data_IF_212135344493
#
_entry.id   IF_212135344493
#
_cell.length_a   1.000
_cell.length_b   1.000
_cell.length_c   1.000
_cell.angle_alpha   90.00
_cell.angle_beta   90.00
_cell.angle_gamma   90.00
#
_symmetry.space_group_name_H-M   'P 1'
#
loop_
_entity.id
_entity.type
_entity.pdbx_description
1 polymer ?
#
# COMPACT_ATOMS: atom_id res chain seq x y z
N UNK A 1 -17.74 27.90 -22.03
CA UNK A 1 -16.57 27.73 -23.16
C UNK A 1 -15.81 26.54 -23.61
N UNK A 2 -15.35 26.41 -24.95
CA UNK A 2 -14.05 25.46 -25.42
C UNK A 2 -12.98 25.73 -25.22
N UNK A 3 -12.00 24.80 -24.34
CA UNK A 3 -10.58 25.06 -24.23
C UNK A 3 -9.74 23.91 -24.94
N UNK A 4 -8.71 24.51 -25.32
CA UNK A 4 -7.50 23.84 -25.71
C UNK A 4 -6.63 23.65 -25.09
N UNK A 5 -6.51 22.12 -24.26
CA UNK A 5 -5.08 21.68 -23.80
C UNK A 5 -4.07 21.32 -23.94
N UNK A 6 -2.89 21.88 -24.03
CA UNK A 6 -1.78 21.00 -24.98
C UNK A 6 -1.43 20.32 -23.63
N UNK A 7 -1.23 18.23 -24.21
CA UNK A 7 -0.98 17.86 -22.66
C UNK A 7 0.35 16.93 -22.98
N UNK A 8 1.17 17.02 -22.09
CA UNK A 8 2.65 16.61 -22.47
C UNK A 8 3.14 16.14 -21.61
N UNK A 9 3.88 14.43 -22.20
CA UNK A 9 4.45 13.76 -21.33
C UNK A 9 6.04 14.13 -21.01
N UNK A 10 6.45 13.36 -20.16
CA UNK A 10 8.36 13.70 -19.68
C UNK A 10 8.65 12.68 -20.96
N UNK A 11 8.36 11.95 -21.41
CA UNK A 11 9.06 11.59 -22.85
C UNK A 11 9.08 12.38 -23.93
N UNK A 12 8.50 13.42 -23.57
CA UNK A 12 8.62 14.41 -24.91
C UNK A 12 7.07 13.98 -25.81
N UNK A 13 6.43 13.48 -25.86
CA UNK A 13 5.02 13.42 -26.36
C UNK A 13 3.91 14.18 -26.26
N UNK A 14 3.28 14.49 -26.96
CA UNK A 14 2.39 15.27 -26.61
C UNK A 14 0.77 15.35 -27.54
N UNK A 15 0.06 15.87 -27.00
CA UNK A 15 -1.33 15.78 -27.65
C UNK A 15 -2.27 17.02 -26.90
N UNK A 16 -3.03 17.55 -27.97
CA UNK A 16 -4.15 18.84 -27.86
C UNK A 16 -5.35 18.35 -27.59
N UNK A 17 -5.97 18.37 -26.38
CA UNK A 17 -7.05 17.97 -26.24
C UNK A 17 -8.28 19.04 -25.88
N UNK A 18 -9.53 18.89 -26.41
CA UNK A 18 -10.71 20.19 -26.50
C UNK A 18 -11.37 19.54 -25.34
N UNK A 19 -11.77 20.55 -24.67
CA UNK A 19 -12.64 20.28 -23.11
C UNK A 19 -13.75 21.17 -23.67
N UNK A 20 -15.11 21.31 -22.55
CA UNK A 20 -15.37 22.54 -22.23
C UNK A 20 -15.01 22.42 -20.61
N UNK A 21 -15.27 24.51 -20.56
CA UNK A 21 -14.79 25.25 -18.61
C UNK A 21 -15.14 24.03 -18.03
N UNK A 22 -16.88 23.39 -17.92
CA UNK A 22 -17.61 22.46 -16.89
C UNK A 22 -16.94 21.19 -16.99
N UNK A 23 -16.40 20.77 -17.81
CA UNK A 23 -15.88 19.13 -17.81
C UNK A 23 -15.16 19.17 -17.00
N UNK A 24 -15.35 17.57 -15.95
CA UNK A 24 -14.27 17.67 -15.39
C UNK A 24 -12.74 17.16 -15.50
N UNK A 25 -11.76 17.40 -14.83
CA UNK A 25 -10.41 16.71 -14.85
C UNK A 25 -10.34 15.77 -15.27
N UNK A 26 -10.99 14.78 -14.52
CA UNK A 26 -11.12 12.79 -15.09
C UNK A 26 -11.49 13.20 -16.21
N UNK A 27 -12.15 13.82 -17.39
CA UNK A 27 -12.39 14.13 -18.42
C UNK A 27 -11.46 14.27 -19.52
N UNK A 28 -11.04 14.91 -19.54
CA UNK A 28 -9.50 15.99 -19.86
C UNK A 28 -8.32 14.87 -19.89
N UNK A 29 -7.95 13.81 -18.93
CA UNK A 29 -7.34 12.88 -17.94
C UNK A 29 -7.52 11.57 -19.07
N UNK A 30 -8.99 10.89 -19.23
CA UNK A 30 -9.59 10.10 -19.99
C UNK A 30 -9.27 10.56 -21.49
N UNK A 31 -9.51 11.35 -21.75
CA UNK A 31 -8.95 11.34 -23.11
C UNK A 31 -7.66 11.73 -23.61
N UNK A 32 -6.68 12.36 -22.49
CA UNK A 32 -5.33 11.95 -23.22
C UNK A 32 -5.09 10.57 -23.13
N UNK A 33 -5.60 9.49 -22.13
CA UNK A 33 -5.11 8.60 -21.90
C UNK A 33 -5.32 7.51 -23.35
N UNK A 34 -6.60 7.99 -24.31
CA UNK A 34 -7.34 7.31 -25.10
C UNK A 34 -6.06 7.67 -26.59
N UNK A 35 -5.64 9.05 -26.27
CA UNK A 35 -5.32 9.49 -27.12
C UNK A 35 -3.55 8.82 -27.56
N UNK A 36 -3.06 9.13 -26.17
CA UNK A 36 -1.75 8.68 -25.78
C UNK A 36 -1.29 7.14 -25.80
N UNK A 37 -2.48 6.45 -25.86
CA UNK A 37 -2.42 5.16 -25.48
C UNK A 37 -1.24 4.47 -24.19
N UNK A 38 -1.50 5.23 -23.41
CA UNK A 38 -0.84 4.66 -21.80
C UNK A 38 -1.78 5.18 -21.03
N UNK A 39 -1.82 4.91 -19.70
CA UNK A 39 -2.67 5.44 -18.44
C UNK A 39 -1.63 6.35 -17.88
N UNK A 40 -2.79 7.53 -17.95
CA UNK A 40 -2.06 8.52 -16.87
C UNK A 40 -2.46 8.70 -15.83
N UNK A 41 -1.66 8.52 -14.27
CA UNK A 41 -2.07 8.85 -13.41
C UNK A 41 -2.67 10.07 -12.69
N UNK A 42 -1.77 10.77 -13.17
CA UNK A 42 -2.01 12.23 -13.12
C UNK A 42 -2.26 13.72 -13.91
N UNK A 43 -2.95 14.57 -13.74
CA UNK A 43 -2.74 15.72 -14.89
C UNK A 43 -1.56 16.63 -13.45
N UNK A 44 -0.44 17.68 -14.00
CA UNK A 44 0.03 18.55 -13.54
C UNK A 44 0.22 19.22 -13.77
N UNK A 45 -0.12 20.65 -13.58
CA UNK A 45 -0.02 22.16 -14.08
C UNK A 45 1.45 22.26 -14.21
N UNK A 46 1.75 23.38 -14.97
CA UNK A 46 3.47 23.66 -14.82
C UNK A 46 3.70 24.66 -13.60
N UNK A 47 3.24 25.07 -12.73
CA UNK A 47 3.45 25.38 -11.66
C UNK A 47 3.77 23.90 -10.68
N UNK A 48 3.58 22.60 -11.03
CA UNK A 48 3.59 21.19 -10.37
C UNK A 48 2.84 21.52 -9.49
N UNK A 49 1.42 21.92 -9.62
CA UNK A 49 -0.03 21.28 -8.90
C UNK A 49 -0.05 20.27 -9.67
N UNK A 50 -0.54 18.70 -8.77
CA UNK A 50 -1.95 17.98 -8.94
C UNK A 50 -3.23 18.92 -9.64
N UNK A 51 -3.66 18.56 -10.56
CA UNK A 51 -5.29 18.69 -10.95
C UNK A 51 -6.08 17.72 -10.20
N UNK A 52 -7.14 18.21 -10.08
CA UNK A 52 -7.85 17.03 -9.04
C UNK A 52 -8.64 16.45 -9.89
N UNK A 53 -9.03 15.21 -10.44
CA UNK A 53 -9.69 14.53 -11.05
C UNK A 53 -11.59 15.38 -10.88
N UNK A 54 -11.56 15.60 -9.75
CA UNK A 54 -13.04 16.18 -9.56
C UNK A 54 -13.67 17.65 -9.75
N UNK A 55 -12.44 18.19 -9.81
CA UNK A 55 -12.60 20.08 -10.29
C UNK A 55 -13.43 19.69 -11.45
N UNK A 56 -13.80 21.11 -11.68
CA UNK A 56 -13.88 21.26 -13.27
C UNK A 56 -12.92 22.15 -14.32
N UNK A 57 -12.64 21.98 -15.44
CA UNK A 57 -11.56 22.66 -16.08
C UNK A 57 -11.47 23.97 -15.52
N UNK A 58 -12.43 24.42 -15.61
CA UNK A 58 -12.51 26.18 -15.33
C UNK A 58 -12.11 26.15 -13.65
N UNK A 59 -12.53 25.39 -12.41
CA UNK A 59 -11.87 25.95 -10.92
C UNK A 59 -10.52 25.35 -10.79
N UNK A 60 -10.17 24.53 -11.88
CA UNK A 60 -8.92 24.82 -11.74
C UNK A 60 -7.72 25.69 -12.91
N UNK A 61 -8.40 26.68 -12.83
CA UNK A 61 -7.65 27.82 -13.94
C UNK A 61 -7.41 27.41 -15.63
N UNK A 62 -7.56 26.48 -16.02
CA UNK A 62 -6.84 26.05 -17.21
C UNK A 62 -7.55 27.16 -18.31
N UNK A 63 -7.24 27.38 -19.09
CA UNK A 63 -7.28 27.98 -20.48
C UNK A 63 -7.05 27.83 -21.77
N UNK A 64 -7.31 28.22 -22.41
CA UNK A 64 -7.27 27.80 -24.31
C UNK A 64 -5.57 27.99 -24.63
N UNK A 65 -5.11 27.44 -24.49
CA UNK A 65 -3.48 27.01 -25.39
C UNK A 65 -2.71 26.40 -23.92
N UNK A 66 -3.10 26.60 -22.67
CA UNK A 66 -2.88 26.10 -21.60
C UNK A 66 -2.15 24.80 -21.95
N UNK A 67 -0.92 24.42 -21.03
CA UNK A 67 0.31 23.26 -21.09
C UNK A 67 0.25 22.67 -19.77
N UNK A 68 -0.44 21.25 -19.80
CA UNK A 68 -0.14 20.99 -18.61
C UNK A 68 0.74 19.53 -18.74
N UNK A 69 1.68 18.93 -17.70
CA UNK A 69 2.87 17.76 -17.84
C UNK A 69 0.93 16.57 -17.43
N UNK A 70 1.57 15.63 -18.35
CA UNK A 70 0.70 14.17 -17.67
C UNK A 70 1.86 13.12 -17.03
N UNK A 71 1.74 12.67 -16.21
CA UNK A 71 2.25 11.55 -15.24
C UNK A 71 1.81 9.81 -15.74
N UNK A 72 2.60 9.31 -16.04
CA UNK A 72 2.65 7.56 -16.65
C UNK A 72 2.06 7.09 -15.48
N UNK A 73 1.29 6.63 -15.46
CA UNK A 73 1.03 5.32 -14.29
C UNK A 73 2.09 4.30 -14.46
N UNK A 74 2.72 3.89 -13.43
CA UNK A 74 3.38 2.85 -13.39
C UNK A 74 3.02 1.44 -13.58
N UNK A 75 3.42 0.52 -14.00
CA UNK A 75 2.78 -1.00 -13.59
C UNK A 75 3.44 -1.48 -12.16
N UNK A 76 2.47 -1.69 -11.29
CA UNK A 76 2.98 -1.96 -9.96
C UNK A 76 2.63 -3.76 -9.38
N UNK A 77 2.98 -4.36 -9.20
CA UNK A 77 2.70 -5.03 -7.97
C UNK A 77 2.05 -4.85 -6.76
N UNK A 78 0.52 -5.36 -6.37
CA UNK A 78 0.03 -5.29 -5.47
C UNK A 78 0.07 -7.01 -4.37
N UNK A 79 -0.41 -6.78 -3.00
CA UNK A 79 -0.31 -8.06 -2.44
C UNK A 79 -0.49 -7.59 -1.08
N UNK A 80 -1.27 -8.20 -0.31
CA UNK A 80 -1.53 -8.04 1.70
C UNK A 80 -0.53 -8.60 2.19
N UNK A 81 -0.20 -8.07 3.17
CA UNK A 81 0.23 -8.37 4.32
C UNK A 81 -0.32 -10.39 4.71
N UNK A 82 0.43 -11.77 4.30
CA UNK A 82 -0.41 -12.91 4.68
C UNK A 82 -1.43 -13.40 3.30
N UNK A 83 -1.42 -12.15 2.34
CA UNK A 83 -2.43 -12.64 1.10
C UNK A 83 -1.44 -14.32 0.36
N UNK A 84 -2.52 -14.89 0.05
CA UNK A 84 -1.67 -16.13 -0.74
C UNK A 84 -1.55 -16.04 -2.78
N UNK A 85 -2.37 -14.37 -2.34
CA UNK A 85 -2.34 -13.63 -4.26
C UNK A 85 -1.13 -12.74 -4.10
N UNK A 86 -1.28 -12.62 -5.92
CA UNK A 86 -0.68 -11.51 -5.65
C UNK A 86 -1.08 -10.68 -7.08
N UNK A 87 -1.51 -9.43 -7.37
CA UNK A 87 -2.12 -8.27 -8.92
C UNK A 87 -1.30 -7.81 -9.14
N UNK A 88 -0.85 -7.38 -10.41
CA UNK A 88 -0.74 -6.68 -11.38
C UNK A 88 -1.13 -5.64 -11.45
N UNK A 89 -1.32 -4.43 -11.37
CA UNK A 89 -1.95 -3.39 -11.94
C UNK A 89 -0.95 -2.81 -13.31
N UNK A 90 -1.31 -2.91 -14.58
CA UNK A 90 -0.53 -2.59 -15.35
C UNK A 90 -1.01 -1.06 -15.52
N UNK A 91 0.30 -0.39 -16.21
CA UNK A 91 0.21 1.09 -16.89
C UNK A 91 -0.55 1.28 -17.94
N UNK A 92 -1.23 0.93 -18.10
CA UNK A 92 -2.70 0.67 -18.77
C UNK A 92 -3.93 0.70 -18.36
N UNK A 93 -3.69 0.48 -17.33
CA UNK A 93 -4.93 0.51 -15.98
C UNK A 93 -5.95 -0.70 -15.89
N UNK A 94 -5.25 -2.20 -16.44
CA UNK A 94 -5.97 -3.41 -16.13
C UNK A 94 -5.03 -3.75 -15.44
N UNK A 95 -6.09 -5.15 -14.72
CA UNK A 95 -5.72 -5.68 -13.26
C UNK A 95 -5.79 -7.34 -13.90
N UNK A 96 -4.49 -7.83 -13.65
CA UNK A 96 -4.07 -9.32 -13.12
C UNK A 96 -4.13 -9.71 -11.92
N UNK A 97 -4.49 -11.25 -11.58
CA UNK A 97 -3.99 -11.94 -10.36
C UNK A 97 -3.68 -13.27 -10.48
N UNK A 98 -2.73 -13.74 -9.93
CA UNK A 98 -2.49 -15.09 -9.68
C UNK A 98 -2.11 -15.65 -8.37
N UNK A 99 -2.00 -16.98 -8.18
CA UNK A 99 -2.20 -17.48 -6.44
C UNK A 99 -3.13 -18.24 -6.19
N UNK A 100 -3.44 -18.38 -5.20
CA UNK A 100 -4.53 -19.11 -4.60
C UNK A 100 -5.94 -18.69 -4.98
N UNK A 101 -6.81 -19.77 -5.39
CA UNK A 101 -7.92 -19.41 -5.90
C UNK A 101 -8.93 -18.70 -5.16
N UNK A 102 -9.11 -19.56 -4.23
CA UNK A 102 -9.90 -18.78 -2.62
C UNK A 102 -9.24 -17.33 -2.20
N UNK A 103 -8.09 -16.49 -2.28
CA UNK A 103 -7.43 -15.49 -2.27
C UNK A 103 -7.61 -14.21 -2.99
N UNK A 104 -8.65 -14.94 -4.35
CA UNK A 104 -8.59 -14.23 -5.42
C UNK A 104 -7.53 -14.25 -6.44
N UNK A 105 -6.93 -15.12 -6.30
CA UNK A 105 -5.60 -15.55 -7.41
C UNK A 105 -6.09 -15.62 -9.16
N UNK A 106 -7.03 -15.47 -8.95
CA UNK A 106 -7.86 -15.48 -10.65
C UNK A 106 -8.90 -14.77 -10.26
N UNK A 107 -8.70 -13.37 -11.68
CA UNK A 107 -9.26 -12.00 -11.89
C UNK A 107 -10.11 -11.83 -13.09
N UNK A 108 -10.01 -13.50 -14.03
CA UNK A 108 -10.69 -13.52 -15.13
C UNK A 108 -12.10 -13.50 -15.21
N UNK A 109 -12.86 -13.58 -14.31
CA UNK A 109 -13.96 -13.40 -13.78
C UNK A 109 -14.43 -12.13 -14.07
N UNK A 110 -13.72 -11.16 -13.71
CA UNK A 110 -13.69 -9.81 -13.70
C UNK A 110 -13.25 -9.02 -14.55
N UNK A 111 -12.20 -9.48 -15.49
CA UNK A 111 -11.50 -8.82 -16.26
C UNK A 111 -12.37 -7.63 -16.69
N UNK A 112 -13.04 -8.06 -17.33
CA UNK A 112 -13.82 -6.71 -18.35
C UNK A 112 -14.59 -5.68 -17.62
N UNK A 113 -14.29 -5.53 -16.32
CA UNK A 113 -14.81 -4.61 -15.09
C UNK A 113 -13.31 -3.70 -14.37
N UNK A 114 -12.35 -4.58 -14.55
CA UNK A 114 -10.90 -4.26 -13.89
C UNK A 114 -9.84 -3.03 -15.07
N UNK A 115 -11.00 -2.35 -15.24
CA UNK A 115 -10.23 -1.29 -16.44
C UNK A 115 -10.07 0.28 -15.40
N UNK A 116 -9.31 0.80 -16.21
CA UNK A 116 -8.56 2.36 -15.35
C UNK A 116 -8.83 1.85 -13.60
N UNK A 117 -8.29 1.07 -13.57
CA UNK A 117 -7.80 0.94 -11.83
C UNK A 117 -7.10 1.80 -11.31
N UNK A 118 -7.11 2.69 -10.32
CA UNK A 118 -6.72 3.77 -9.25
C UNK A 118 -5.81 3.29 -8.47
N UNK A 119 -6.90 2.54 -7.40
CA UNK A 119 -6.35 1.82 -6.18
C UNK A 119 -6.70 0.34 -6.29
N UNK A 120 -5.59 -0.31 -5.46
CA UNK A 120 -6.25 -1.90 -5.22
C UNK A 120 -6.09 -1.80 -3.60
N UNK A 121 -6.55 -2.13 -3.14
CA UNK A 121 -6.80 -3.20 -1.42
C UNK A 121 -7.05 -4.44 -1.25
N UNK A 122 -6.60 -4.93 -1.00
CA UNK A 122 -6.20 -6.10 -0.70
C UNK A 122 -6.38 -7.06 1.12
N UNK A 123 -7.22 -8.02 1.55
CA UNK A 123 -7.34 -8.84 2.44
C UNK A 123 -6.48 -9.92 1.93
N UNK A 124 -6.93 -10.92 3.25
CA UNK A 124 -6.27 -12.16 2.79
C UNK A 124 -7.05 -13.20 1.88
N UNK A 125 -7.94 -13.09 1.64
CA UNK A 125 -8.80 -13.61 0.80
C UNK A 125 -9.84 -13.07 -0.64
N UNK A 126 -9.20 -11.40 -0.69
CA UNK A 126 -10.18 -10.82 -1.71
C UNK A 126 -9.01 -9.82 -2.12
N UNK A 127 -9.67 -8.74 -3.39
CA UNK A 127 -9.16 -7.74 -3.73
C UNK A 127 -10.38 -7.02 -4.17
N UNK A 128 -10.23 -5.50 -3.47
CA UNK A 128 -11.55 -4.27 -3.94
C UNK A 128 -10.31 -3.48 -4.86
N UNK A 129 -10.53 -3.18 -6.40
CA UNK A 129 -10.52 -2.15 -7.23
C UNK A 129 -11.71 -1.10 -7.25
N UNK A 130 -10.51 0.32 -6.67
CA UNK A 130 -11.22 1.53 -6.95
C UNK A 130 -10.46 1.72 -8.33
N UNK A 131 -11.56 2.15 -8.99
CA UNK A 131 -11.87 2.50 -10.43
C UNK A 131 -11.60 4.10 -10.59
N UNK A 132 -10.91 4.72 -12.02
CA UNK A 132 -11.15 6.45 -11.76
C UNK A 132 -12.50 6.54 -11.70
N UNK A 133 -13.64 6.11 -12.03
CA UNK A 133 -15.14 6.47 -12.16
C UNK A 133 -15.68 6.72 -10.24
N UNK A 134 -15.13 6.52 -9.42
CA UNK A 134 -15.41 6.14 -7.86
C UNK A 134 -16.44 5.41 -7.54
N UNK A 135 -15.91 4.05 -8.54
CA UNK A 135 -16.68 2.96 -8.34
C UNK A 135 -15.99 2.10 -8.22
N UNK A 136 -16.54 0.85 -7.47
CA UNK A 136 -15.49 -0.03 -6.75
C UNK A 136 -15.82 -1.86 -7.69
N UNK A 137 -14.82 -2.64 -7.56
CA UNK A 137 -14.61 -4.06 -8.42
C UNK A 137 -14.29 -4.89 -7.14
N UNK A 138 -14.70 -5.67 -6.39
CA UNK A 138 -14.48 -6.84 -6.29
C UNK A 138 -14.37 -8.16 -6.51
N UNK A 139 -13.20 -9.18 -5.93
CA UNK A 139 -13.02 -10.44 -6.57
C UNK A 139 -12.41 -11.30 -5.24
N UNK A 140 -12.42 -12.77 -5.44
CA UNK A 140 -11.93 -13.45 -4.68
C UNK A 140 -13.50 -13.83 -3.75
N UNK A 141 -13.22 -14.74 -1.87
CA UNK A 141 -13.90 -15.32 -1.78
C UNK A 141 -15.17 -14.19 -0.86
N UNK A 142 -16.36 -14.44 -0.93
CA UNK A 142 -17.26 -14.28 -0.41
C UNK A 142 -17.72 -13.53 0.52
N UNK A 143 -17.53 -14.39 1.88
CA UNK A 143 -17.88 -14.05 3.14
C UNK A 143 -16.79 -12.64 3.28
N UNK A 144 -15.42 -12.74 2.91
CA UNK A 144 -14.27 -12.29 2.97
C UNK A 144 -14.79 -10.58 2.03
N UNK A 145 -15.51 -10.46 1.61
CA UNK A 145 -15.88 -8.93 0.82
C UNK A 145 -15.77 -9.13 -0.67
N UNK A 146 -15.61 -10.26 -0.84
CA UNK A 146 -14.53 -10.50 -2.70
C UNK A 146 -15.88 -11.04 -3.17
N UNK A 147 -17.45 -10.35 -2.83
CA UNK A 147 -18.76 -10.56 -3.68
C UNK A 147 -19.80 -10.03 -2.95
N UNK A 148 -20.19 -9.60 -4.09
CA UNK A 148 -22.00 -9.02 -3.48
C UNK A 148 -21.76 -7.28 -3.28
N UNK A 149 -21.00 -6.84 -3.68
CA UNK A 149 -20.84 -5.32 -3.31
C UNK A 149 -20.33 -4.98 -4.49
N UNK A 150 -21.82 -4.81 -5.92
CA UNK A 150 -21.50 -4.41 -6.81
C UNK A 150 -22.03 -3.07 -6.86
N UNK A 151 -21.38 -1.99 -7.44
CA UNK A 151 -22.04 -0.55 -7.65
C UNK A 151 -21.94 0.20 -6.37
N UNK A 152 -21.21 0.19 -5.44
CA UNK A 152 -20.37 1.38 -4.79
C UNK A 152 -19.95 2.17 -5.66
N UNK A 153 -19.76 3.83 -5.15
CA UNK A 153 -19.83 4.54 -6.21
C UNK A 153 -19.48 5.88 -5.20
N UNK A 154 -18.81 6.99 -5.95
CA UNK A 154 -18.76 8.44 -5.08
C UNK A 154 -17.12 7.72 -3.97
N UNK A 155 -16.42 6.58 -4.24
CA UNK A 155 -15.18 6.43 -3.67
C UNK A 155 -14.41 6.67 -3.87
N UNK A 156 -13.53 7.48 -2.76
CA UNK A 156 -12.11 8.23 -2.88
C UNK A 156 -10.67 7.15 -2.34
N UNK A 157 -11.21 6.55 -1.53
CA UNK A 157 -10.37 5.70 -0.82
C UNK A 157 -10.82 4.14 -0.17
N UNK A 158 -9.89 2.98 -0.57
CA UNK A 158 -10.08 1.72 0.02
C UNK A 158 -9.27 1.48 1.38
N UNK A 159 -8.90 0.87 2.36
CA UNK A 159 -8.49 0.36 3.57
C UNK A 159 -9.10 -1.45 3.64
N UNK A 160 -8.18 -2.44 3.74
CA UNK A 160 -8.72 -3.51 4.48
C UNK A 160 -7.80 -3.63 5.22
N UNK A 161 -8.79 -4.74 6.21
CA UNK A 161 -8.43 -5.90 7.12
C UNK A 161 -7.84 -7.22 6.33
N UNK A 162 -7.23 -7.84 7.38
CA UNK A 162 -7.30 -9.30 7.12
C UNK A 162 -8.45 -10.03 5.92
N UNK A 163 -9.59 -9.77 6.84
CA UNK A 163 -10.70 -10.45 5.80
C UNK A 163 -12.25 -8.97 5.49
N UNK A 164 -11.77 -8.05 6.26
CA UNK A 164 -12.70 -7.21 5.84
C UNK A 164 -12.37 -5.59 4.83
N UNK A 165 -13.18 -5.03 4.19
CA UNK A 165 -13.13 -4.17 3.73
C UNK A 165 -13.64 -2.57 4.27
N UNK A 166 -12.74 -1.29 4.12
CA UNK A 166 -13.90 -0.34 4.44
C UNK A 166 -13.15 0.54 2.98
N UNK A 167 -14.26 1.38 2.54
CA UNK A 167 -14.51 2.81 1.60
C UNK A 167 -14.73 4.04 2.31
N UNK A 168 -14.02 4.98 1.98
CA UNK A 168 -14.45 6.16 2.24
C UNK A 168 -15.23 7.12 0.81
N UNK A 169 -16.44 7.64 1.42
CA UNK A 169 -16.52 8.05 -0.13
C UNK A 169 -16.53 9.78 -0.02
N UNK A 170 -16.39 10.83 -1.29
CA UNK A 170 -16.58 11.43 -1.01
C UNK A 170 -16.83 13.06 -0.21
N UNK A 171 -17.97 12.49 0.39
CA UNK A 171 -19.20 13.05 1.11
C UNK A 171 -17.87 13.35 2.59
N UNK A 172 -17.59 12.22 3.05
CA UNK A 172 -17.16 11.95 4.33
C UNK A 172 -17.36 10.61 4.80
N UNK A 173 -18.40 10.47 4.23
CA UNK A 173 -19.26 8.91 4.98
C UNK A 173 -18.58 7.17 4.44
N UNK A 174 -18.33 6.27 5.54
CA UNK A 174 -17.92 5.35 5.40
C UNK A 174 -18.66 4.09 5.02
N UNK A 175 -18.41 3.30 4.28
CA UNK A 175 -18.80 1.60 3.68
C UNK A 175 -17.93 0.76 4.29
N UNK A 176 -18.80 0.33 4.88
CA UNK A 176 -17.75 -1.34 5.10
C UNK A 176 -18.66 -2.63 4.89
N UNK A 177 -17.75 -3.60 4.62
CA UNK A 177 -17.89 -4.97 3.74
C UNK A 177 -17.13 -5.96 4.18
N UNK A 178 -17.60 -7.09 4.12
CA UNK A 178 -16.76 -8.52 4.56
C UNK A 178 -17.39 -8.72 6.10
N UNK A 179 -16.36 -9.73 6.45
CA UNK A 179 -16.34 -10.16 7.96
C UNK A 179 -16.68 -9.12 8.97
N UNK A 180 -17.90 -9.16 9.71
CA UNK A 180 -17.87 -8.35 10.57
C UNK A 180 -17.06 -8.26 11.58
N UNK A 181 -16.70 -9.73 12.45
CA UNK A 181 -16.31 -9.36 13.37
C UNK A 181 -14.61 -9.00 13.43
N UNK A 182 -14.14 -8.60 12.10
CA UNK A 182 -12.96 -8.23 11.56
C UNK A 182 -13.15 -6.58 10.95
N UNK A 183 -14.01 -5.98 11.45
CA UNK A 183 -14.89 -4.71 10.98
C UNK A 183 -15.63 -4.40 9.71
N UNK A 184 -16.40 -5.93 9.58
CA UNK A 184 -17.27 -5.35 8.06
C UNK A 184 -18.15 -5.12 8.59
N UNK A 185 -18.77 -4.83 9.60
CA UNK A 185 -20.09 -4.28 9.84
C UNK A 185 -19.21 -2.89 11.01
N UNK A 186 -19.94 -1.50 10.88
CA UNK A 186 -19.69 -0.58 11.02
C UNK A 186 -20.62 0.03 11.99
N UNK A 187 -21.71 -0.49 11.95
CA UNK A 187 -23.45 0.08 12.52
C UNK A 187 -23.63 0.38 13.75
N UNK A 188 -22.72 -0.01 14.70
CA UNK A 188 -22.29 0.31 15.48
C UNK A 188 -21.79 1.64 16.06
N UNK A 189 -21.11 1.93 15.33
CA UNK A 189 -20.35 3.54 15.03
C UNK A 189 -21.03 4.54 14.25
N UNK A 190 -21.96 4.35 13.30
CA UNK A 190 -22.38 4.85 11.87
C UNK A 190 -23.00 6.08 12.12
N UNK A 191 -23.60 6.59 13.44
CA UNK A 191 -23.86 7.99 13.63
C UNK A 191 -22.45 8.55 14.01
N UNK A 192 -21.58 8.27 14.46
CA UNK A 192 -20.23 9.15 14.31
C UNK A 192 -19.26 9.01 13.13
N UNK A 193 -19.71 8.35 11.77
CA UNK A 193 -18.97 7.96 10.79
C UNK A 193 -18.77 8.80 9.86
N UNK A 194 -18.97 10.36 10.06
CA UNK A 194 -19.08 11.35 9.19
C UNK A 194 -18.11 12.65 9.37
N UNK A 195 -17.99 13.60 8.34
CA UNK A 195 -16.58 14.12 7.95
C UNK A 195 -15.23 13.51 8.20
N UNK A 196 -15.22 11.96 7.61
CA UNK A 196 -14.48 11.52 7.67
C UNK A 196 -12.97 11.75 6.64
N UNK A 197 -11.64 12.07 7.15
CA UNK A 197 -10.68 12.15 6.34
C UNK A 197 -9.36 11.39 6.01
N UNK A 198 -9.53 10.47 6.73
CA UNK A 198 -8.74 9.66 6.36
C UNK A 198 -8.89 8.30 7.70
N UNK A 199 -9.19 7.14 6.75
CA UNK A 199 -8.86 5.37 7.26
C UNK A 199 -7.70 4.76 7.18
N UNK A 200 -7.80 4.34 8.07
CA UNK A 200 -6.81 3.05 8.40
C UNK A 200 -7.12 1.33 9.15
N UNK A 201 -6.57 0.88 8.79
CA UNK A 201 -6.95 -0.88 9.05
C UNK A 201 -5.88 -1.37 9.91
N UNK A 202 -6.09 -2.31 10.72
CA UNK A 202 -4.83 -2.90 11.36
C UNK A 202 -5.54 -4.48 10.99
N UNK A 203 -5.33 -5.71 11.47
CA UNK A 203 -6.17 -6.92 10.55
C UNK A 203 -7.02 -7.41 10.94
N UNK A 204 -7.61 -6.79 12.00
CA UNK A 204 -8.80 -7.34 12.26
C UNK A 204 -10.00 -5.88 12.85
N UNK A 205 -9.40 -5.12 12.90
CA UNK A 205 -10.22 -3.44 12.95
C UNK A 205 -9.57 -2.22 12.46
N UNK A 206 -10.80 -1.06 12.47
CA UNK A 206 -10.39 0.07 11.76
C UNK A 206 -10.35 1.25 12.32
N UNK A 207 -9.55 2.38 12.27
CA UNK A 207 -9.84 3.94 12.99
C UNK A 207 -10.07 5.26 11.20
N UNK A 208 -11.11 5.04 12.09
CA UNK A 208 -11.29 6.99 10.95
C UNK A 208 -11.11 8.05 11.98
N UNK A 209 -10.14 8.77 11.07
CA UNK A 209 -9.70 10.41 11.76
C UNK A 209 -11.00 10.94 11.01
N UNK A 210 -11.35 12.15 11.54
CA UNK A 210 -12.66 13.09 11.64
C UNK A 210 -12.19 14.24 11.26
N UNK A 211 -12.45 15.24 10.25
CA UNK A 211 -11.84 16.53 10.12
C UNK A 211 -11.56 17.31 11.00
N UNK A 212 -12.01 17.47 12.69
CA UNK A 212 -12.49 17.67 13.97
C UNK A 212 -11.28 16.90 14.58
N UNK A 213 -10.44 16.31 14.38
CA UNK A 213 -9.66 15.94 14.98
C UNK A 213 -9.64 14.67 15.76
N UNK A 214 -11.05 13.74 15.88
CA UNK A 214 -11.43 13.09 17.23
C UNK A 214 -11.42 11.28 15.99
N UNK A 215 -10.93 10.75 16.79
CA UNK A 215 -10.81 8.87 15.83
C UNK A 215 -12.15 8.12 17.01
N UNK A 216 -12.72 7.81 15.19
CA UNK A 216 -13.73 6.51 15.65
C UNK A 216 -13.02 5.37 15.52
N UNK A 217 -13.62 3.93 16.12
CA UNK A 217 -12.52 2.67 16.03
C UNK A 217 -13.63 1.53 15.96
N UNK A 218 -13.65 0.78 15.12
CA UNK A 218 -14.74 -0.28 15.43
C UNK A 218 -13.88 -1.63 14.74
N UNK A 219 -14.19 -2.52 14.99
CA UNK A 219 -13.99 -4.03 14.67
C UNK A 219 -13.17 -4.61 15.71
N UNK A 220 -12.29 -5.73 15.55
CA UNK A 220 -12.01 -6.44 16.82
C UNK A 220 -11.36 -5.61 17.96
N UNK A 221 -12.04 -5.66 19.22
CA UNK A 221 -11.55 -4.89 20.11
C UNK A 221 -10.02 -5.75 20.74
N UNK A 222 -9.59 -6.46 20.75
CA UNK A 222 -8.05 -6.68 20.65
C UNK A 222 -6.97 -6.65 20.02
N UNK A 223 -7.52 -5.81 18.61
CA UNK A 223 -6.52 -5.27 17.66
C UNK A 223 -6.66 -3.67 17.11
N UNK A 224 -7.46 -3.26 17.84
CA UNK A 224 -7.35 -2.11 17.89
C UNK A 224 -9.37 -1.31 18.10
N UNK A 225 -10.02 -2.26 17.83
CA UNK A 225 -11.54 -1.94 17.63
C UNK A 225 -12.07 -1.23 18.65
N UNK A 226 -11.63 -1.72 19.93
CA UNK A 226 -12.16 -0.94 21.34
C UNK A 226 -10.60 0.05 21.88
N UNK A 227 -10.75 1.46 21.52
CA UNK A 227 -10.03 2.99 22.06
C UNK A 227 -10.47 3.01 23.24
N UNK A 228 -11.44 2.72 24.45
CA UNK A 228 -12.34 3.45 25.29
C UNK A 228 -11.06 3.81 26.46
N UNK A 229 -9.97 3.08 26.52
CA UNK A 229 -8.85 3.06 27.71
C UNK A 229 -8.45 4.53 27.18
N UNK A 230 -8.05 4.67 25.67
CA UNK A 230 -6.91 6.02 25.45
C UNK A 230 -7.97 6.88 24.42
N UNK A 231 -9.92 6.90 24.50
CA UNK A 231 -10.61 7.70 24.38
C UNK A 231 -10.38 9.35 24.50
N UNK A 232 -9.91 9.63 25.89
CA UNK A 232 -9.93 10.67 26.13
C UNK A 232 -8.50 11.29 25.48
N UNK A 233 -7.67 10.60 24.76
CA UNK A 233 -6.15 11.03 24.38
C UNK A 233 -6.63 11.59 22.96
N UNK A 234 -7.71 10.59 22.33
CA UNK A 234 -7.68 10.54 21.24
C UNK A 234 -8.80 11.85 20.03
N UNK A 235 -8.34 13.02 21.11
CA UNK A 235 -8.83 14.37 20.61
C UNK A 235 -7.26 14.68 19.71
N UNK A 236 -7.94 16.10 19.08
CA UNK A 236 -6.59 16.80 18.12
C UNK A 236 -5.74 16.17 17.26
N UNK A 237 -6.56 15.10 16.84
CA UNK A 237 -5.13 14.25 16.09
C UNK A 237 -5.25 14.30 14.78
N UNK A 238 -3.78 14.57 14.66
CA UNK A 238 -3.49 14.80 13.13
C UNK A 238 -3.51 14.13 11.98
N UNK A 239 -2.82 12.54 12.53
CA UNK A 239 -2.74 11.52 11.46
C UNK A 239 -2.88 10.56 12.50
N UNK A 240 -3.37 9.08 12.03
CA UNK A 240 -3.29 7.49 12.08
C UNK A 240 -2.40 6.77 11.39
N UNK A 241 -1.70 6.12 11.88
CA UNK A 241 -0.77 4.93 11.25
C UNK A 241 -1.51 3.65 11.69
N UNK A 242 -1.15 2.83 11.04
CA UNK A 242 -1.79 1.52 11.41
C UNK A 242 -0.25 0.45 11.66
N UNK A 243 -0.73 -0.94 12.41
CA UNK A 243 -0.17 -2.01 12.74
C UNK A 243 -0.61 -3.31 11.88
N UNK A 244 0.06 -4.25 12.16
CA UNK A 244 -0.57 -5.55 12.22
C UNK A 244 -2.00 -5.29 13.35
N UNK A 245 -1.18 -5.29 14.50
CA UNK A 245 -2.90 -5.27 15.66
C UNK A 245 -2.78 -3.83 16.47
N UNK A 246 -2.08 -2.53 16.08
CA UNK A 246 -1.93 -1.91 16.88
C UNK A 246 -2.45 -0.59 16.05
N UNK A 247 -3.04 0.84 16.39
CA UNK A 247 -2.95 1.84 15.42
C UNK A 247 -1.80 2.80 16.46
N UNK A 248 -1.37 3.82 15.78
CA UNK A 248 -0.41 5.01 16.29
C UNK A 248 -1.23 6.40 15.83
N UNK A 249 -1.66 6.69 16.58
CA UNK A 249 -1.69 8.31 16.60
C UNK A 249 -0.85 9.34 16.99
N UNK A 250 -1.06 10.65 16.18
CA UNK A 250 0.16 11.42 16.51
C UNK A 250 -0.97 12.74 16.55
N UNK A 251 -0.71 13.61 17.57
CA UNK A 251 -1.98 14.31 18.24
C UNK A 251 -1.20 15.92 17.45
N UNK A 252 -1.68 16.93 17.50
CA UNK A 252 -1.52 18.37 17.11
C UNK A 252 0.15 18.70 17.68
N UNK A 253 -0.24 18.42 19.07
CA UNK A 253 0.99 18.72 20.23
C UNK A 253 2.50 17.79 20.07
N UNK A 254 2.25 17.03 18.88
CA UNK A 254 3.65 16.25 18.88
C UNK A 254 3.68 14.88 19.42
N UNK A 255 2.51 14.82 20.55
CA UNK A 255 2.03 13.31 21.22
C UNK A 255 2.19 12.32 20.63
N UNK A 256 2.06 10.95 21.03
CA UNK A 256 1.88 9.91 20.46
C UNK A 256 1.11 8.90 21.10
N UNK A 257 0.05 8.67 20.81
CA UNK A 257 -1.00 7.60 21.03
C UNK A 257 -1.22 6.21 20.51
N UNK A 258 -0.75 4.71 21.59
CA UNK A 258 -0.61 3.59 21.11
C UNK A 258 -1.61 3.05 21.38
N UNK A 259 -2.83 2.10 20.64
CA UNK A 259 -4.14 1.47 21.30
C UNK A 259 -3.76 0.28 20.50
N UNK A 260 -4.51 -0.92 20.68
CA UNK A 260 -4.43 -2.14 20.14
C UNK A 260 -4.41 -3.03 21.09
N UNK A 261 -3.39 -4.02 20.86
CA UNK A 261 -2.26 -5.38 21.09
C UNK A 261 -2.85 -5.38 22.36
N UNK A 262 -3.30 -5.68 23.09
CA UNK A 262 -3.16 -5.61 25.27
C UNK A 262 -1.95 -6.87 25.34
N UNK A 263 -0.83 -7.51 24.48
CA UNK A 263 -0.09 -8.05 24.73
C UNK A 263 1.34 -7.07 23.76
N UNK A 264 1.33 -6.01 23.89
CA UNK A 264 2.40 -5.26 23.39
C UNK A 264 2.47 -4.41 24.57
N UNK A 265 4.08 -5.20 24.65
CA UNK A 265 4.84 -4.26 26.44
C UNK A 265 5.82 -3.00 25.32
N UNK A 266 5.16 -2.03 26.37
CA UNK A 266 6.09 -0.83 26.40
C UNK A 266 6.13 -0.23 27.72
N UNK A 267 6.84 0.80 27.65
CA UNK A 267 6.41 2.17 28.56
C UNK A 267 5.83 3.71 28.26
N UNK A 268 4.94 3.97 28.57
CA UNK A 268 4.88 5.73 28.44
C UNK A 268 6.03 6.16 28.31
N UNK A 269 7.43 6.23 29.17
CA UNK A 269 8.41 6.86 29.11
C UNK A 269 8.76 6.99 27.59
N UNK A 270 8.51 5.82 26.93
CA UNK A 270 9.91 4.88 25.58
C UNK A 270 8.70 5.97 24.56
N UNK A 271 7.51 6.19 24.86
CA UNK A 271 6.51 7.48 23.47
C UNK A 271 7.01 8.59 23.90
N UNK A 272 6.81 9.30 25.05
CA UNK A 272 7.67 10.72 25.12
C UNK A 272 9.07 11.15 24.82
N UNK A 273 9.81 10.35 24.42
CA UNK A 273 10.81 10.18 23.14
C UNK A 273 10.86 10.38 22.49
N UNK A 274 9.90 10.14 21.64
CA UNK A 274 9.49 10.42 20.31
C UNK A 274 8.27 11.99 20.29
N UNK A 275 8.22 12.29 19.29
CA UNK A 275 7.58 13.52 17.85
C UNK A 275 7.48 13.00 16.89
N UNK A 276 6.41 13.46 16.30
CA UNK A 276 6.12 14.03 14.61
C UNK A 276 6.59 12.51 13.77
N UNK A 277 6.44 11.63 14.15
CA UNK A 277 6.33 10.38 14.01
C UNK A 277 6.47 10.02 12.54
N UNK A 278 7.12 9.86 11.53
CA UNK A 278 7.34 9.71 10.16
C UNK A 278 6.85 8.34 9.37
N UNK A 279 7.23 7.15 9.91
CA UNK A 279 7.09 5.67 9.64
C UNK A 279 6.67 5.13 11.06
N UNK A 280 5.89 3.86 11.08
CA UNK A 280 5.68 3.01 11.62
C UNK A 280 5.65 1.79 10.66
N UNK A 281 6.84 0.30 11.45
CA UNK A 281 6.42 -0.61 11.02
C UNK A 281 6.31 -1.91 11.89
N UNK A 282 5.62 -3.13 11.73
CA UNK A 282 4.67 -4.11 12.38
C UNK A 282 5.66 -5.76 12.46
N UNK A 283 6.13 -5.90 12.78
CA UNK A 283 6.33 -7.49 13.10
C UNK A 283 5.12 -8.31 13.66
N UNK A 284 4.83 -9.36 13.82
CA UNK A 284 3.76 -9.95 14.51
C UNK A 284 3.75 -10.30 16.08
N UNK A 285 5.13 -9.45 16.86
CA UNK A 285 4.91 -9.38 18.27
C UNK A 285 5.57 -7.45 18.61
N UNK A 286 6.15 -7.28 17.62
CA UNK A 286 6.69 -6.20 17.86
C UNK A 286 6.26 -5.02 17.00
N UNK A 287 6.03 -3.18 17.32
CA UNK A 287 6.08 -2.06 16.17
C UNK A 287 7.15 -1.54 16.63
N UNK A 288 7.79 -1.03 15.54
CA UNK A 288 9.05 0.04 15.41
C UNK A 288 8.81 1.46 14.51
N UNK A 289 8.43 2.32 15.71
CA UNK A 289 7.67 4.06 15.77
C UNK A 289 9.46 4.75 15.35
N UNK A 290 9.25 5.40 14.16
CA UNK A 290 10.50 6.45 13.40
C UNK A 290 9.88 7.85 13.95
N UNK A 291 10.43 8.44 14.70
CA UNK A 291 10.45 9.77 14.42
C UNK A 291 10.69 10.96 13.37
N UNK A 292 10.65 11.95 13.01
CA UNK A 292 11.24 12.74 11.90
C UNK A 292 12.40 13.33 12.03
N UNK A 293 12.77 13.39 13.35
CA UNK A 293 14.05 13.44 13.97
C UNK A 293 15.67 11.86 13.65
N UNK A 294 14.42 11.33 13.23
CA UNK A 294 15.70 10.28 13.14
C UNK A 294 15.50 9.12 14.28
N UNK A 295 15.23 9.16 15.49
CA UNK A 295 15.01 8.10 16.11
C UNK A 295 14.12 6.91 15.82
N UNK A 296 14.13 5.83 16.22
CA UNK A 296 13.55 5.07 16.24
C UNK A 296 13.13 3.96 17.69
N UNK A 297 12.13 3.99 18.03
CA UNK A 297 11.64 2.97 19.13
C UNK A 297 11.48 1.74 18.89
N UNK A 298 11.26 0.31 19.25
CA UNK A 298 10.59 -0.91 18.98
C UNK A 298 10.01 -0.73 20.14
N UNK A 299 8.73 -0.89 20.03
CA UNK A 299 7.62 -1.79 21.55
C UNK A 299 7.36 -3.32 21.30
N UNK A 300 7.52 -3.96 22.12
CA UNK A 300 7.27 -5.37 22.36
C UNK A 300 8.23 -5.99 23.15
N UNK A 301 8.18 -7.33 23.12
CA UNK A 301 9.09 -8.39 23.92
C UNK A 301 10.41 -8.13 23.77
N UNK A 302 11.32 -8.45 24.77
CA UNK A 302 12.61 -8.27 24.72
C UNK A 302 13.09 -8.83 23.13
N UNK A 303 12.44 -10.49 23.11
CA UNK A 303 13.13 -11.15 21.76
C UNK A 303 12.72 -10.36 20.87
N UNK A 304 11.26 -9.68 20.48
CA UNK A 304 11.12 -8.85 18.88
C UNK A 304 12.28 -7.39 19.06
N UNK A 305 12.36 -7.15 20.13
CA UNK A 305 13.15 -5.63 20.35
C UNK A 305 14.76 -5.80 19.62
N UNK A 306 15.00 -7.13 19.99
CA UNK A 306 16.58 -7.94 20.05
C UNK A 306 17.92 -7.26 19.84
N UNK A 307 18.39 -6.53 19.35
CA UNK A 307 19.68 -5.75 19.60
C UNK A 307 19.86 -3.99 19.17
N UNK A 308 17.77 -3.74 18.49
CA UNK A 308 17.63 -2.37 18.27
C UNK A 308 18.14 -1.63 19.21
N UNK A 309 18.99 -1.23 20.33
CA UNK A 309 19.36 -0.35 21.61
C UNK A 309 20.69 -0.23 20.84
N UNK A 310 21.22 -1.40 20.45
CA UNK A 310 22.80 -1.43 19.86
C UNK A 310 22.82 -0.76 18.70
N UNK A 311 22.22 -0.76 17.86
CA UNK A 311 21.99 -0.28 16.39
C UNK A 311 22.12 1.67 16.54
N UNK A 312 23.21 1.65 15.14
CA UNK A 312 23.21 3.16 14.97
C UNK A 312 21.64 3.38 13.79
N UNK A 313 20.61 3.89 14.10
CA UNK A 313 19.25 4.20 14.04
C UNK A 313 19.38 5.32 13.28
N UNK A 314 19.89 6.31 13.46
CA UNK A 314 19.93 7.55 13.05
C UNK A 314 20.34 7.41 11.61
N UNK A 315 19.11 7.92 10.72
CA UNK A 315 19.13 8.61 9.54
C UNK A 315 18.20 7.16 8.91
N UNK A 316 17.46 6.54 9.48
CA UNK A 316 16.61 5.37 8.74
C UNK A 316 16.01 6.30 7.91
N UNK A 317 15.55 5.66 6.60
CA UNK A 317 13.98 6.45 5.78
C UNK A 317 12.95 5.47 5.71
N UNK A 318 13.49 4.02 5.61
CA UNK A 318 12.11 2.99 5.93
C UNK A 318 12.79 1.81 6.42
N UNK A 319 11.60 1.46 7.19
CA UNK A 319 11.55 -0.28 8.10
C UNK A 319 10.52 -0.96 7.44
N UNK A 320 11.14 -1.82 7.40
CA UNK A 320 10.13 -3.23 7.19
C UNK A 320 10.05 -4.07 8.08
N UNK A 321 9.10 -4.93 8.73
CA UNK A 321 8.99 -6.03 9.77
C UNK A 321 8.11 -7.12 8.90
N UNK A 322 9.30 -8.83 8.99
CA UNK A 322 8.69 -9.79 8.77
C UNK A 322 7.60 -10.09 10.66
N UNK A 323 7.60 -11.66 10.36
CA UNK A 323 6.82 -11.88 11.71
C UNK A 323 7.21 -11.78 12.96
N UNK A 324 9.14 -11.81 13.06
CA UNK A 324 9.68 -11.49 14.26
C UNK A 324 10.64 -10.63 14.08
N UNK A 325 10.77 -10.08 13.25
CA UNK A 325 12.72 -9.08 12.82
C UNK A 325 11.90 -8.47 11.91
N UNK A 326 13.02 -7.06 12.01
CA UNK A 326 12.77 -6.03 11.17
C UNK A 326 14.15 -5.68 10.58
N UNK A 327 13.80 -4.95 9.15
CA UNK A 327 14.93 -4.36 8.75
C UNK A 327 14.83 -3.08 8.08
N UNK A 328 15.86 -2.31 8.55
CA UNK A 328 16.05 -0.68 8.89
C UNK A 328 16.92 -0.10 6.72
N UNK A 329 16.39 0.49 5.99
CA UNK A 329 17.63 0.91 5.06
C UNK A 329 17.55 2.24 5.38
N UNK A 330 18.70 2.76 5.87
CA UNK A 330 19.70 4.35 6.27
C UNK A 330 19.77 4.65 4.95
N UNK A 331 19.93 6.70 5.24
CA UNK A 331 20.10 7.08 4.31
C UNK A 331 21.39 6.73 3.22
N UNK A 332 22.11 6.40 3.55
CA UNK A 332 23.51 5.82 3.00
C UNK A 332 22.67 4.88 1.91
N UNK A 333 22.37 4.06 2.05
CA UNK A 333 21.74 3.16 1.05
C UNK A 333 22.43 1.59 1.73
N UNK A 334 22.37 1.74 3.37
CA UNK A 334 22.94 0.75 3.93
C UNK A 334 22.13 0.16 4.99
N UNK A 335 21.23 -1.69 4.77
CA UNK A 335 20.87 -1.92 5.68
C UNK A 335 20.86 -2.54 7.01
N UNK A 336 20.53 -2.68 7.59
CA UNK A 336 20.38 -3.07 9.12
C UNK A 336 19.39 -3.64 10.12
N UNK A 337 19.70 -4.78 10.35
CA UNK A 337 18.43 -5.63 10.73
C UNK A 337 18.17 -5.77 12.31
N UNK A 338 17.17 -6.48 13.08
CA UNK A 338 17.33 -6.61 14.14
C UNK A 338 15.96 -7.58 14.59
N UNK A 339 16.05 -8.42 15.60
CA UNK A 339 14.92 -9.41 16.10
C UNK A 339 15.20 -11.04 15.79
N UNK A 340 14.18 -11.64 15.95
CA UNK A 340 14.31 -12.79 15.43
C UNK A 340 15.21 -13.57 14.09
N UNK A 341 16.23 -14.14 14.69
CA UNK A 341 17.11 -14.66 13.24
C UNK A 341 16.37 -15.52 12.53
N UNK A 342 15.82 -16.21 13.53
CA UNK A 342 14.81 -17.15 12.35
C UNK A 342 13.93 -16.82 11.13
N UNK A 343 13.50 -15.45 11.69
CA UNK A 343 12.57 -14.75 10.43
C UNK A 343 13.27 -13.39 9.87
N UNK A 344 14.44 -13.83 9.29
CA UNK A 344 15.70 -12.94 9.19
C UNK A 344 16.06 -11.57 9.67
N UNK A 345 15.94 -11.65 11.27
CA UNK A 345 16.78 -10.41 11.97
C UNK A 345 18.65 -10.95 12.01
N UNK A 346 18.78 -11.30 11.16
CA UNK A 346 20.17 -11.92 11.23
C UNK A 346 20.87 -11.71 9.77
N UNK A 347 21.31 -10.95 9.20
CA UNK A 347 21.80 -10.42 8.05
C UNK A 347 23.38 -10.30 7.77
N UNK A 348 23.93 -10.95 8.58
CA UNK A 348 25.72 -11.10 8.68
C UNK A 348 26.08 -11.91 7.72
N UNK A 349 25.55 -13.36 7.26
CA UNK A 349 25.50 -13.94 5.84
C UNK A 349 25.79 -12.71 4.72
N UNK A 350 24.81 -11.91 4.36
CA UNK A 350 24.90 -11.30 3.01
C UNK A 350 25.26 -9.48 3.56
N UNK A 351 25.83 -9.64 4.63
CA UNK A 351 25.60 -7.72 4.91
C UNK A 351 26.96 -7.11 4.01
N UNK A 352 27.63 -7.68 3.73
CA UNK A 352 28.57 -7.15 2.31
C UNK A 352 27.81 -6.32 1.10
N UNK A 353 26.85 -7.56 0.97
CA UNK A 353 25.94 -6.89 0.04
C UNK A 353 24.65 -6.17 0.36
N UNK A 354 24.35 -5.71 1.09
CA UNK A 354 23.32 -4.41 1.84
C UNK A 354 23.96 -3.78 1.88
N UNK A 355 24.98 -3.32 0.66
CA UNK A 355 24.66 -1.43 0.47
C UNK A 355 24.67 -0.91 -0.89
N UNK A 356 23.63 -0.01 -1.14
CA UNK A 356 23.36 0.81 -2.21
C UNK A 356 22.30 0.03 -2.75
N UNK A 357 21.76 -0.22 -1.27
CA UNK A 357 19.94 -0.66 -1.36
C UNK A 357 18.77 0.85 -1.68
N UNK A 358 18.24 0.51 -2.34
CA UNK A 358 16.72 1.76 -2.26
C UNK A 358 15.89 1.07 -1.79
N UNK A 359 15.42 -0.09 -1.85
CA UNK A 359 13.98 -0.31 -1.68
C UNK A 359 14.25 -1.85 -0.39
N UNK A 360 13.56 -2.11 0.31
CA UNK A 360 13.17 -3.32 1.33
C UNK A 360 11.80 -4.02 1.10
N UNK A 361 12.09 -5.31 1.18
CA UNK A 361 10.23 -5.90 1.26
C UNK A 361 10.56 -6.67 2.05
N UNK A 362 9.63 -7.75 2.83
CA UNK A 362 9.63 -9.27 3.64
C UNK A 362 8.52 -9.47 3.02
N UNK A 363 8.49 -10.95 3.21
CA UNK A 363 7.77 -12.26 3.50
C UNK A 363 7.50 -12.14 5.27
N UNK A 364 6.57 -13.59 5.74
CA UNK A 364 6.33 -13.28 7.02
C UNK A 364 7.71 -13.93 7.50
N UNK A 365 8.82 -14.43 6.83
CA UNK A 365 9.85 -15.10 7.32
C UNK A 365 11.21 -15.08 6.78
N UNK A 366 11.27 -13.91 6.00
CA UNK A 366 12.27 -13.40 4.67
C UNK A 366 12.31 -11.94 4.27
N UNK A 367 13.10 -11.71 4.03
CA UNK A 367 13.23 -10.55 3.30
C UNK A 367 14.09 -10.29 2.14
N UNK A 368 13.89 -9.36 1.09
CA UNK A 368 14.48 -9.35 -0.02
C UNK A 368 14.76 -7.72 -0.16
N UNK A 369 16.17 -7.34 -0.53
CA UNK A 369 16.83 -5.77 -0.34
C UNK A 369 16.78 -5.64 -2.55
N UNK A 370 16.45 -4.24 -2.76
CA UNK A 370 16.65 -3.61 -4.35
C UNK A 370 17.95 -3.08 -4.08
N UNK A 371 19.17 -3.15 -4.84
CA UNK A 371 20.47 -2.32 -5.08
C UNK A 371 20.21 -1.78 -6.27
N UNK A 372 20.84 -0.54 -6.13
CA UNK A 372 20.97 0.38 -7.02
C UNK A 372 21.25 0.24 -8.58
N UNK A 373 22.16 -1.60 -8.54
CA UNK A 373 22.19 -2.14 -10.05
C UNK A 373 21.03 -2.37 -10.32
N UNK A 374 19.89 -2.52 -9.73
CA UNK A 374 18.88 -3.69 -9.78
C UNK A 374 18.22 -5.38 -10.03
N UNK A 375 19.96 -5.58 -8.99
CA UNK A 375 20.12 -6.61 -8.63
C UNK A 375 19.03 -6.81 -7.32
N UNK A 376 18.93 -8.13 -7.42
CA UNK A 376 17.98 -8.44 -5.56
C UNK A 376 19.00 -9.63 -5.15
N UNK A 377 19.04 -9.24 -3.65
CA UNK A 377 19.74 -10.04 -2.29
C UNK A 377 18.59 -10.35 -1.45
N UNK A 378 18.63 -11.39 -1.04
CA UNK A 378 17.67 -12.02 -0.33
C UNK A 378 18.23 -12.57 1.19
N UNK A 379 17.29 -12.81 2.02
CA UNK A 379 17.79 -13.41 3.55
C UNK A 379 16.66 -13.96 4.30
N UNK A 380 16.91 -14.45 5.58
CA UNK A 380 15.84 -15.58 5.97
C UNK A 380 15.73 -16.55 5.69
N UNK A 381 14.67 -17.00 6.15
CA UNK A 381 14.13 -18.17 5.86
C UNK A 381 13.69 -18.63 4.38
N UNK A 382 14.41 -19.95 3.57
CA UNK A 382 14.71 -20.46 2.27
C UNK A 382 13.09 -20.41 1.74
N UNK A 383 12.27 -21.37 2.22
CA UNK A 383 10.89 -21.68 1.70
C UNK A 383 10.40 -20.31 1.98
N UNK A 384 10.74 -19.08 2.64
CA UNK A 384 9.78 -18.15 2.53
C UNK A 384 10.14 -17.08 1.50
N UNK A 385 11.24 -17.17 0.87
CA UNK A 385 11.42 -16.61 0.23
C UNK A 385 13.13 -16.20 0.18
N UNK A 386 13.59 -16.53 1.30
CA UNK A 386 15.29 -16.19 1.54
C UNK A 386 16.07 -16.70 1.11
N UNK A 387 15.62 -17.03 -0.46
CA UNK A 387 16.53 -18.03 -0.98
C UNK A 387 16.09 -17.53 -2.62
N UNK A 388 17.05 -16.65 -3.48
CA UNK A 388 16.88 -17.01 -4.88
C UNK A 388 17.70 -17.05 -5.71
N UNK A 389 17.97 -18.13 -5.01
CA UNK A 389 19.40 -18.83 -5.85
C UNK A 389 18.70 -19.26 -7.53
N UNK A 390 17.82 -19.99 -7.27
CA UNK A 390 16.96 -20.49 -8.27
C UNK A 390 16.65 -19.36 -9.43
N UNK A 391 16.50 -18.19 -9.26
CA UNK A 391 15.79 -17.25 -9.93
C UNK A 391 17.11 -16.19 -10.35
N UNK A 392 18.47 -16.67 -9.89
CA UNK A 392 19.02 -15.49 -9.40
C UNK A 392 19.61 -14.69 -10.77
N UNK A 393 19.41 -15.41 -11.71
CA UNK A 393 20.23 -14.65 -13.49
C UNK A 393 19.30 -14.16 -13.71
N UNK A 394 17.92 -14.23 -13.25
CA UNK A 394 16.24 -13.73 -13.78
C UNK A 394 16.30 -12.13 -13.03
N UNK A 395 16.96 -11.71 -12.01
CA UNK A 395 16.67 -10.73 -11.03
C UNK A 395 17.76 -9.42 -11.63
N UNK A 396 17.84 -9.15 -12.63
CA UNK A 396 18.23 -8.11 -12.77
C UNK A 396 17.24 -6.86 -13.38
N UNK A 397 18.10 -5.31 -13.35
CA UNK A 397 16.86 -4.05 -13.58
C UNK A 397 15.81 -4.24 -13.22
N UNK A 398 15.37 -5.07 -11.37
CA UNK A 398 14.72 -5.11 -11.12
C UNK A 398 13.62 -3.82 -10.29
N UNK A 399 12.71 -2.92 -10.85
CA UNK A 399 11.86 -2.07 -10.10
C UNK A 399 11.08 -2.15 -9.22
N UNK A 400 10.29 -3.30 -9.31
CA UNK A 400 9.89 -3.20 -7.55
C UNK A 400 9.78 -4.80 -7.43
N UNK A 401 9.72 -4.80 -5.72
CA UNK A 401 9.53 -6.47 -5.26
C UNK A 401 8.03 -6.46 -4.62
N UNK A 402 7.50 -7.32 -4.54
CA UNK A 402 6.34 -7.22 -3.60
C UNK A 402 6.36 -8.92 -3.15
N UNK A 403 6.12 -8.90 -1.58
CA UNK A 403 6.32 -9.50 -0.83
C UNK A 403 5.09 -10.46 -0.43
N UNK A 404 4.28 -11.78 -0.35
CA UNK A 404 2.58 -12.39 0.04
C UNK A 404 3.51 -12.60 1.28
N UNK A 405 2.78 -14.00 2.01
CA UNK A 405 2.92 -14.70 3.21
C UNK A 405 4.19 -15.39 3.04
N UNK A 406 4.70 -16.04 1.67
CA UNK A 406 5.92 -16.79 1.60
C UNK A 406 6.42 -16.48 0.71
N UNK A 407 5.94 -15.88 -0.17
CA UNK A 407 7.23 -15.82 -1.77
C UNK A 407 6.95 -14.22 -2.38
N UNK A 408 7.85 -14.10 -3.11
CA UNK A 408 8.13 -12.88 -3.51
C UNK A 408 7.75 -12.42 -4.89
N UNK A 409 7.92 -11.83 -5.81
CA UNK A 409 7.52 -11.62 -6.90
C UNK A 409 8.21 -10.22 -7.27
N UNK A 410 9.04 -10.31 -8.29
CA UNK A 410 9.98 -9.22 -8.96
C UNK A 410 9.59 -8.29 -10.01
N UNK A 411 9.17 -7.19 -10.45
CA UNK A 411 8.65 -6.55 -11.53
C UNK A 411 10.10 -6.00 -11.93
N UNK A 412 10.51 -6.23 -13.48
CA UNK A 412 11.73 -5.50 -14.16
C UNK A 412 11.40 -4.58 -15.44
N UNK A 413 11.91 -3.78 -15.41
CA UNK A 413 12.34 -2.51 -16.09
C UNK A 413 11.38 -3.29 -17.57
N UNK A 414 11.89 -4.43 -18.60
CA UNK A 414 11.05 -4.70 -19.54
C UNK A 414 9.54 -4.98 -19.21
N UNK A 415 9.45 -4.87 -17.86
CA UNK A 415 8.05 -5.37 -17.70
C UNK A 415 7.54 -7.08 -16.78
N UNK A 416 9.13 -7.78 -17.41
CA UNK A 416 8.87 -9.03 -16.93
C UNK A 416 8.52 -9.29 -15.04
N UNK A 417 7.70 -9.95 -15.01
CA UNK A 417 7.99 -10.90 -13.43
C UNK A 417 8.20 -11.82 -13.58
N UNK A 418 9.07 -11.86 -12.49
CA UNK A 418 9.82 -13.04 -11.24
C UNK A 418 9.59 -13.29 -10.26
N UNK A 419 9.02 -14.76 -9.65
CA UNK A 419 8.57 -14.96 -8.34
C UNK A 419 9.07 -16.18 -8.43
N UNK A 420 9.67 -16.46 -6.83
CA UNK A 420 10.14 -16.84 -5.94
C UNK A 420 9.57 -17.43 -4.52
N UNK A 421 10.28 -17.97 -3.86
CA UNK A 421 9.82 -18.93 -2.94
C UNK A 421 8.24 -19.97 -2.97
N UNK A 422 7.63 -19.86 -2.10
CA UNK A 422 5.97 -21.29 -1.83
C UNK A 422 5.69 -20.78 -3.02
N UNK A 423 5.44 -22.20 -3.29
CA UNK A 423 4.25 -22.12 -4.79
C UNK A 423 2.96 -21.88 -4.36
N UNK A 424 2.13 -22.07 -3.56
CA UNK A 424 1.05 -21.96 -3.20
C UNK A 424 0.85 -20.45 -2.40
N UNK A 425 2.03 -19.82 -2.43
CA UNK A 425 1.55 -18.44 -2.16
C UNK A 425 2.06 -17.35 -2.75
N UNK A 426 1.98 -17.82 -4.06
CA UNK A 426 2.11 -17.14 -5.10
C UNK A 426 4.23 -17.10 -5.89
N UNK A 427 4.56 -17.95 -5.70
CA UNK A 427 5.84 -18.58 -6.01
C UNK A 427 6.47 -18.64 -7.21
N UNK A 428 4.98 -18.88 -7.97
CA UNK A 428 5.13 -19.19 -9.68
C UNK A 428 4.08 -17.99 -10.38
N UNK A 429 4.70 -17.58 -11.05
CA UNK A 429 3.94 -16.51 -11.87
C UNK A 429 3.38 -17.49 -13.69
N UNK A 430 3.89 -18.80 -13.89
CA UNK A 430 3.39 -19.06 -15.12
C UNK A 430 2.42 -18.67 -15.71
N UNK A 431 0.99 -18.10 -15.48
CA UNK A 431 -0.27 -17.79 -15.75
C UNK A 431 0.00 -16.12 -16.49
N UNK A 432 0.64 -15.10 -15.21
CA UNK A 432 0.92 -13.79 -15.44
C UNK A 432 1.44 -13.28 -16.47
N UNK A 433 2.55 -14.19 -16.89
CA UNK A 433 3.78 -13.66 -18.01
C UNK A 433 2.94 -13.97 -19.38
N UNK A 434 2.02 -15.21 -19.75
CA UNK A 434 1.70 -15.25 -20.87
C UNK A 434 0.10 -14.25 -21.36
N UNK A 435 -0.52 -13.92 -20.25
CA UNK A 435 -1.41 -12.31 -20.47
C UNK A 435 -0.40 -11.80 -20.44
N UNK A 436 0.71 -11.01 -19.91
CA UNK A 436 1.20 -10.00 -20.40
C UNK A 436 1.64 -9.81 -21.64
N UNK A 437 2.52 -11.01 -22.37
CA UNK A 437 2.67 -11.24 -23.65
C UNK A 437 1.36 -11.46 -24.46
N UNK A 438 0.74 -11.46 -24.11
CA UNK A 438 -0.65 -11.72 -24.92
C UNK A 438 -1.42 -10.30 -24.94
N UNK A 439 -1.08 -9.08 -24.21
CA UNK A 439 -1.67 -8.04 -24.10
C UNK A 439 -0.60 -7.37 -24.51
N UNK A 440 1.13 -7.60 -24.47
CA UNK A 440 1.76 -6.46 -25.52
C UNK A 440 1.71 -6.97 -27.36
N UNK A 441 1.27 -8.53 -27.40
CA UNK A 441 1.25 -9.26 -28.68
C UNK A 441 -0.12 -8.42 -29.48
N UNK A 442 -1.07 -8.24 -28.83
CA UNK A 442 -2.81 -7.73 -29.71
C UNK A 442 -2.55 -6.46 -30.05
N UNK A 443 -1.82 -5.65 -29.92
CA UNK A 443 -0.93 -4.44 -30.17
C UNK A 443 -0.53 -4.21 -31.30
N UNK A 444 -0.19 -5.11 -33.13
CA UNK A 444 0.22 -5.25 -34.40
C UNK A 444 -0.52 -4.96 -35.19
#
# INVERSE_FOLDING_TARGET
MSVRVQITLLSGQSTCIAVHSHDLVRVLRQQTQSRLQVGIEALVSLSGEKLTDVASVAEVGLTDGDTVNALVRRTRLVTSHRSLAIALVHQKGFVVSWGHDACGGDSSNVKDQLVDVNELAANEYAFAALRSDGTVVTWGEARHGGKGFDGLTNVVHTVASNSAFAALQADGHVVTWGLAEVGGDSSGVDTQLFGVKQLQATSAAFAALRADGHVVTWGMPTAGGDSTRVQDKLTDVHHIYSTSLCFVATKSDGSVVVWGDPLLEFDEEELEQLSDISLVASSGQAISLLSSDGKVVTLGPAAARGNSADLDLSSVQKIQGSHGAFAALRNDGSVVTWGDSSTGGDSSAVQRLLQNVWDIQATSHAFAAIRNDGTVVTWGHSIHGGDCSAVKEQLFDVQQVAGSFASFAALREDGAVVAWGNPGSGGHCGRATSELLHAASCDI
#
